data_IF_635373334159
#
_entry.id   IF_635373334159
#
_cell.length_a   1.000
_cell.length_b   1.000
_cell.length_c   1.000
_cell.angle_alpha   90.00
_cell.angle_beta   90.00
_cell.angle_gamma   90.00
#
_symmetry.space_group_name_H-M   'P 1'
#
loop_
_entity.id
_entity.type
_entity.pdbx_description
1 polymer ?
#
# COMPACT_ATOMS: atom_id res chain seq x y z
N UNK A 1 -0.35 0.00 -44.47
CA UNK A 1 0.69 -0.49 -43.57
C UNK A 1 0.79 0.58 -41.99
N UNK A 2 1.23 1.79 -41.89
CA UNK A 2 1.31 2.58 -40.85
C UNK A 2 -0.12 2.06 -39.53
N UNK A 3 -1.44 2.45 -40.00
CA UNK A 3 -2.41 2.56 -39.53
C UNK A 3 -2.27 1.03 -38.36
N UNK A 4 -2.39 -0.23 -38.95
CA UNK A 4 -2.43 -1.28 -38.48
C UNK A 4 -1.51 -1.55 -37.44
N UNK A 5 -0.20 -1.24 -37.28
CA UNK A 5 0.59 -1.38 -36.63
C UNK A 5 0.17 -0.21 -34.99
N UNK A 6 -0.20 0.80 -34.92
CA UNK A 6 -1.00 1.42 -33.91
C UNK A 6 -1.93 0.98 -33.45
N UNK A 7 -2.78 0.16 -33.98
CA UNK A 7 -3.82 -0.66 -33.27
C UNK A 7 -3.56 -1.50 -32.40
N UNK A 8 -2.65 -2.51 -32.52
CA UNK A 8 -2.04 -3.52 -32.07
C UNK A 8 -0.80 -3.15 -30.36
N UNK A 9 -0.56 -2.03 -30.90
CA UNK A 9 0.16 -1.77 -29.61
C UNK A 9 -0.73 -0.97 -28.44
N UNK A 10 -1.96 -0.69 -28.80
CA UNK A 10 -2.79 0.40 -27.79
C UNK A 10 -3.86 -0.64 -27.09
N UNK A 11 -3.77 -1.77 -27.19
CA UNK A 11 -4.95 -2.59 -26.73
C UNK A 11 -4.56 -3.51 -24.52
N UNK A 12 -5.81 -2.94 -24.52
CA UNK A 12 -5.88 -3.55 -23.05
C UNK A 12 -5.12 -4.67 -22.76
N UNK A 13 -4.36 -4.44 -21.50
CA UNK A 13 -3.80 -6.32 -21.10
C UNK A 13 -4.35 -6.27 -19.85
N UNK A 14 -4.11 -7.44 -19.30
CA UNK A 14 -4.25 -7.66 -17.87
C UNK A 14 -3.03 -7.15 -17.17
N UNK A 15 -3.26 -6.90 -16.00
CA UNK A 15 -2.14 -6.64 -15.51
C UNK A 15 -2.03 -7.41 -13.84
N UNK A 16 -1.44 -7.75 -13.20
CA UNK A 16 -1.33 -8.58 -11.96
C UNK A 16 -0.45 -8.11 -10.83
N UNK A 17 -0.27 -8.25 -10.02
CA UNK A 17 1.12 -8.28 -9.07
C UNK A 17 -0.09 -9.06 -7.49
N UNK A 18 1.39 -9.76 -7.17
CA UNK A 18 1.28 -10.20 -5.69
C UNK A 18 2.39 -9.98 -5.08
N UNK A 19 1.96 -9.52 -3.90
CA UNK A 19 3.18 -9.13 -2.81
C UNK A 19 3.11 -9.93 -1.58
N UNK A 20 4.04 -10.45 -0.71
CA UNK A 20 3.87 -11.16 0.15
C UNK A 20 5.03 -10.52 1.07
N UNK A 21 4.80 -10.39 2.15
CA UNK A 21 5.68 -9.50 3.51
C UNK A 21 5.51 -10.41 4.92
N UNK A 22 6.28 -10.71 4.89
CA UNK A 22 6.87 -11.33 6.53
C UNK A 22 7.21 -10.36 7.68
N UNK A 23 6.70 -10.33 8.64
CA UNK A 23 7.43 -9.27 9.19
C UNK A 23 7.72 -9.68 10.86
N UNK A 24 8.64 -10.12 11.29
CA UNK A 24 8.97 -10.49 12.60
C UNK A 24 10.21 -9.45 13.38
N UNK A 25 9.16 -9.33 14.40
CA UNK A 25 9.89 -7.88 15.04
C UNK A 25 9.85 -8.25 16.51
N UNK A 26 10.59 -8.41 17.49
CA UNK A 26 11.16 -8.48 19.07
C UNK A 26 11.56 -7.47 19.38
N UNK A 27 10.19 -6.83 19.94
CA UNK A 27 10.36 -5.60 21.01
C UNK A 27 10.84 -5.88 22.48
N UNK A 28 11.82 -5.97 23.41
CA UNK A 28 12.19 -6.09 24.87
C UNK A 28 12.18 -4.83 25.05
N UNK A 29 11.20 -4.41 25.84
CA UNK A 29 11.83 -3.03 26.48
C UNK A 29 12.00 -3.06 28.24
N UNK A 30 13.01 -3.15 28.39
CA UNK A 30 13.67 -3.54 29.84
C UNK A 30 12.87 -1.90 30.69
N UNK A 31 12.38 -2.76 31.28
CA UNK A 31 11.56 -1.75 32.69
C UNK A 31 10.98 -0.97 32.22
N UNK A 32 10.32 -0.63 30.99
CA UNK A 32 9.05 0.62 30.78
C UNK A 32 7.67 0.55 31.55
N UNK A 33 7.16 1.36 32.32
CA UNK A 33 6.24 1.23 32.25
C UNK A 33 5.31 1.83 31.89
N UNK A 34 5.28 1.86 30.37
CA UNK A 34 4.62 2.34 29.27
C UNK A 34 4.58 1.49 28.05
N UNK A 35 5.51 0.41 28.44
CA UNK A 35 5.24 -0.18 26.64
C UNK A 35 5.79 -1.76 27.58
N UNK A 36 4.95 -2.56 27.36
CA UNK A 36 5.06 -3.95 27.02
C UNK A 36 6.14 -4.60 26.32
N UNK A 37 6.85 -5.89 26.77
CA UNK A 37 7.78 -6.29 25.69
C UNK A 37 6.93 -7.01 24.50
N UNK A 38 7.57 -7.15 23.25
CA UNK A 38 6.06 -7.40 22.25
C UNK A 38 7.04 -8.76 21.57
N UNK A 39 6.76 -9.51 21.07
CA UNK A 39 6.58 -10.09 19.40
C UNK A 39 5.94 -10.15 18.19
N UNK A 40 5.82 -9.36 17.47
CA UNK A 40 5.01 -9.39 16.61
C UNK A 40 5.64 -9.89 15.71
N UNK A 41 4.83 -11.01 15.21
CA UNK A 41 5.13 -12.62 13.93
C UNK A 41 3.72 -12.13 13.56
N UNK A 42 3.91 -11.73 12.22
CA UNK A 42 2.83 -11.49 10.87
C UNK A 42 3.24 -12.09 9.42
N UNK A 43 2.18 -11.95 8.73
CA UNK A 43 2.42 -12.59 7.28
C UNK A 43 1.54 -11.84 6.82
N UNK A 44 1.52 -10.66 5.59
CA UNK A 44 0.64 -10.54 4.56
C UNK A 44 1.00 -10.65 3.23
N UNK A 45 -0.70 -10.36 2.76
CA UNK A 45 -0.62 -11.12 1.37
C UNK A 45 -1.43 -10.12 0.54
N UNK A 46 -1.12 -9.56 -0.17
CA UNK A 46 -1.61 -8.20 -1.28
C UNK A 46 -1.94 -8.97 -2.81
N UNK A 47 -2.72 -9.67 -3.01
CA UNK A 47 -2.93 -9.56 -4.71
C UNK A 47 -3.56 -9.01 -5.67
N UNK A 48 -3.12 -8.15 -6.29
CA UNK A 48 -4.08 -7.77 -7.34
C UNK A 48 -4.21 -7.87 -8.35
N UNK A 49 -5.09 -7.69 -9.19
CA UNK A 49 -5.28 -7.27 -10.77
C UNK A 49 -6.23 -6.43 -11.46
N UNK A 50 -6.20 -5.83 -12.94
CA UNK A 50 -6.66 -5.33 -13.09
C UNK A 50 -5.80 -5.27 -14.58
N UNK A 51 -6.59 -3.84 -15.16
CA UNK A 51 -6.23 -3.25 -16.92
C UNK A 51 -5.17 -2.56 -17.01
N UNK A 52 -4.27 -2.60 -17.84
CA UNK A 52 -3.47 -1.90 -18.38
C UNK A 52 -3.45 -1.20 -19.63
N UNK A 53 -3.46 0.07 -20.18
CA UNK A 53 -3.32 0.44 -21.43
C UNK A 53 -2.61 1.53 -21.45
N UNK A 54 -1.89 0.72 -22.46
CA UNK A 54 -0.53 1.70 -23.03
C UNK A 54 -0.84 2.42 -23.87
N UNK A 55 -0.21 3.49 -23.85
CA UNK A 55 -0.11 4.60 -24.98
C UNK A 55 1.20 4.73 -25.57
N UNK A 56 1.96 3.92 -26.39
CA UNK A 56 3.61 4.37 -26.25
C UNK A 56 3.41 5.75 -27.42
N UNK A 57 2.19 6.36 -28.04
CA UNK A 57 2.75 7.38 -29.01
C UNK A 57 2.99 8.74 -27.99
N UNK A 58 2.47 8.40 -26.89
CA UNK A 58 1.80 9.92 -25.60
C UNK A 58 3.60 9.65 -24.72
N UNK A 59 3.92 8.28 -24.67
CA UNK A 59 4.76 7.72 -23.48
C UNK A 59 4.24 7.44 -22.59
N UNK A 60 2.61 7.16 -22.79
CA UNK A 60 1.80 7.35 -21.24
C UNK A 60 1.37 5.15 -20.84
N UNK A 61 1.33 5.14 -19.89
CA UNK A 61 0.67 4.51 -19.41
C UNK A 61 -0.32 4.11 -18.24
N UNK A 62 -1.60 3.74 -18.82
CA UNK A 62 -2.38 3.41 -17.54
C UNK A 62 -2.63 2.30 -17.15
N UNK A 63 -3.36 2.17 -15.83
CA UNK A 63 -3.70 1.30 -14.79
C UNK A 63 -4.62 1.42 -13.77
N UNK A 64 -5.81 0.48 -13.83
CA UNK A 64 -6.38 0.25 -12.92
C UNK A 64 -6.71 -1.12 -12.32
N UNK A 65 -6.01 -0.58 -11.05
CA UNK A 65 -5.82 -2.17 -10.25
C UNK A 65 -6.86 -2.22 -9.26
N UNK A 66 -7.28 -3.30 -8.99
CA UNK A 66 -8.30 -3.98 -7.78
C UNK A 66 -7.51 -5.09 -7.11
N UNK A 67 -7.53 -4.66 -5.52
CA UNK A 67 -6.53 -5.96 -4.82
C UNK A 67 -7.37 -6.05 -3.93
N UNK A 68 -7.31 -7.23 -2.74
CA UNK A 68 -7.31 -6.84 -1.22
C UNK A 68 -6.22 -7.31 -0.68
N UNK A 69 -5.98 -6.96 0.22
CA UNK A 69 -5.08 -6.90 1.98
C UNK A 69 -5.84 -7.87 2.68
N UNK A 70 -4.70 -8.94 2.65
CA UNK A 70 -5.28 -9.86 3.98
C UNK A 70 -3.99 -10.16 4.73
N UNK A 71 -4.08 -9.77 6.22
CA UNK A 71 -2.87 -10.34 7.21
C UNK A 71 -2.96 -11.38 7.87
N UNK A 72 -2.09 -12.16 8.59
CA UNK A 72 -2.11 -13.47 9.65
C UNK A 72 -1.36 -12.49 10.44
N UNK A 73 -1.82 -12.63 11.54
CA UNK A 73 -0.86 -12.90 13.21
C UNK A 73 -0.51 -14.02 13.74
N UNK A 74 0.75 -14.65 14.01
CA UNK A 74 0.90 -15.43 14.40
C UNK A 74 1.90 -15.31 15.98
N UNK A 75 0.20 -15.55 16.75
CA UNK A 75 1.10 -14.90 18.22
C UNK A 75 -0.66 -14.50 19.13
N UNK A 76 0.25 -13.60 20.08
CA UNK A 76 -0.38 -12.22 20.44
C UNK A 76 -0.61 -11.03 20.19
N UNK A 77 -1.36 -11.05 18.82
CA UNK A 77 -1.04 -9.70 18.05
C UNK A 77 -1.40 -8.36 19.32
N UNK A 78 -1.03 -7.31 18.82
CA UNK A 78 -1.06 -6.28 20.38
C UNK A 78 -2.27 -5.54 19.76
N UNK A 79 -2.90 -5.54 18.26
CA UNK A 79 -3.69 -5.52 17.61
C UNK A 79 -5.48 -6.04 17.97
N UNK A 80 -5.08 -7.12 18.26
CA UNK A 80 -6.21 -7.78 18.69
C UNK A 80 -6.52 -7.56 19.76
N UNK A 81 -5.78 -7.69 21.10
CA UNK A 81 -5.98 -7.18 22.46
C UNK A 81 -6.25 -5.47 22.43
N UNK A 82 -6.08 -4.23 21.18
CA UNK A 82 -6.90 -3.04 21.52
C UNK A 82 -7.80 -3.11 21.07
N UNK A 83 -8.60 -4.05 19.93
CA UNK A 83 -9.78 -3.82 19.26
C UNK A 83 -10.99 -5.27 20.39
N UNK A 84 -10.55 -5.82 20.64
CA UNK A 84 -11.59 -6.54 21.92
C UNK A 84 -10.50 -7.05 22.94
N UNK A 85 -10.95 -6.40 23.76
CA UNK A 85 -10.36 -6.55 25.17
C UNK A 85 -10.88 -7.94 26.07
N UNK A 86 -12.42 -8.25 25.29
CA UNK A 86 -12.84 -8.86 26.75
C UNK A 86 -12.88 -10.49 25.63
N UNK A 87 -12.54 -10.64 24.57
CA UNK A 87 -12.36 -11.93 23.39
C UNK A 87 -11.09 -12.60 23.97
N UNK A 88 -11.17 -13.67 24.26
CA UNK A 88 -9.88 -14.56 24.60
C UNK A 88 -9.22 -14.79 23.26
N UNK A 89 -8.09 -14.10 23.27
CA UNK A 89 -6.92 -14.07 22.23
C UNK A 89 -6.55 -15.00 21.32
N UNK A 90 -6.92 -16.07 22.03
CA UNK A 90 -6.54 -17.16 21.14
C UNK A 90 -7.89 -17.60 19.89
N UNK A 91 -8.97 -16.77 19.84
CA UNK A 91 -10.15 -16.93 18.63
C UNK A 91 -9.67 -16.09 17.43
N UNK A 92 -8.45 -14.85 18.13
CA UNK A 92 -8.47 -13.69 17.22
C UNK A 92 -7.21 -14.18 16.39
N UNK A 93 -5.89 -15.11 16.98
CA UNK A 93 -4.73 -15.22 16.31
C UNK A 93 -4.98 -16.48 15.23
N UNK A 94 -5.69 -17.21 15.08
CA UNK A 94 -5.90 -17.71 14.07
C UNK A 94 -6.30 -17.82 12.68
N UNK A 95 -6.99 -16.76 12.89
CA UNK A 95 -7.79 -16.42 11.35
C UNK A 95 -7.57 -15.38 10.34
N UNK A 96 -7.17 -15.62 9.28
CA UNK A 96 -6.42 -14.81 8.37
C UNK A 96 -7.43 -13.29 8.70
N UNK A 97 -7.01 -12.24 8.94
CA UNK A 97 -7.81 -10.93 8.65
C UNK A 97 -7.86 -10.42 7.40
N UNK A 98 -9.24 -10.22 6.88
CA UNK A 98 -9.08 -9.23 5.34
C UNK A 98 -9.28 -7.81 6.48
N UNK A 99 -8.29 -6.60 5.68
CA UNK A 99 -7.87 -5.58 6.22
C UNK A 99 -8.62 -4.29 5.49
N UNK A 100 -8.12 -4.75 4.29
CA UNK A 100 -8.97 -3.77 2.99
C UNK A 100 -9.03 -4.05 1.63
N UNK A 101 -9.75 -3.50 1.04
CA UNK A 101 -9.34 -3.48 -0.78
C UNK A 101 -9.08 -2.45 -1.02
N UNK A 102 -8.03 -2.61 -1.86
CA UNK A 102 -7.55 -1.86 -2.49
C UNK A 102 -8.04 -1.85 -4.23
N UNK A 103 -7.90 -0.24 -4.76
CA UNK A 103 -8.90 0.44 -5.62
C UNK A 103 -8.01 1.68 -6.11
N UNK A 104 -7.19 1.41 -7.14
CA UNK A 104 -6.48 2.79 -7.32
C UNK A 104 -6.12 2.71 -9.36
N UNK A 105 -6.12 4.04 -9.60
CA UNK A 105 -5.31 3.87 -10.96
C UNK A 105 -3.82 4.87 -10.75
N UNK A 106 -2.98 4.16 -11.53
CA UNK A 106 -1.87 4.77 -11.99
C UNK A 106 -1.65 5.15 -13.13
N UNK A 107 -0.97 6.50 -13.44
CA UNK A 107 -0.48 7.02 -14.67
C UNK A 107 0.74 7.12 -14.67
N UNK A 108 1.41 6.56 -15.32
CA UNK A 108 3.04 6.41 -15.66
C UNK A 108 3.58 7.21 -17.31
N UNK A 109 4.16 8.18 -16.95
CA UNK A 109 4.46 9.38 -18.20
C UNK A 109 6.16 9.18 -17.99
N UNK A 110 6.21 8.73 -19.32
CA UNK A 110 7.75 9.18 -19.63
C UNK A 110 8.09 10.43 -20.42
N UNK A 111 8.77 11.51 -19.74
CA UNK A 111 9.15 12.25 -20.58
C UNK A 111 10.63 12.32 -21.23
N UNK A 112 10.58 13.35 -22.26
CA UNK A 112 12.01 13.83 -22.76
C UNK A 112 13.44 13.39 -21.46
N UNK A 113 12.89 13.91 -20.66
CA UNK A 113 14.21 14.05 -19.44
C UNK A 113 13.92 13.30 -18.06
N UNK A 114 13.06 13.02 -18.00
CA UNK A 114 12.27 11.73 -16.91
C UNK A 114 10.89 10.93 -16.77
N UNK A 115 10.66 10.91 -15.63
CA UNK A 115 9.34 10.11 -15.36
C UNK A 115 8.54 10.97 -14.95
N UNK A 116 7.26 10.62 -14.86
CA UNK A 116 5.93 11.80 -13.97
C UNK A 116 5.27 9.74 -13.49
N UNK A 117 4.66 9.91 -12.42
CA UNK A 117 4.20 8.91 -11.71
C UNK A 117 2.73 9.91 -11.08
N UNK A 118 1.70 9.15 -11.00
CA UNK A 118 0.41 8.69 -10.24
C UNK A 118 -0.17 8.06 -9.87
N UNK A 119 -0.54 8.39 -8.80
CA UNK A 119 -1.44 6.89 -8.11
C UNK A 119 -2.97 8.18 -7.36
N UNK A 120 -3.72 7.60 -7.40
CA UNK A 120 -4.96 7.81 -7.25
C UNK A 120 -5.69 7.04 -6.76
N UNK A 121 -6.27 6.71 -5.58
CA UNK A 121 -7.56 5.65 -5.12
C UNK A 121 -6.59 5.72 -3.45
N UNK A 122 -6.96 3.68 -3.33
CA UNK A 122 -6.52 2.91 -2.24
C UNK A 122 -5.42 2.28 -2.94
N UNK A 123 -4.10 2.75 -2.66
CA UNK A 123 -2.63 2.01 -2.93
C UNK A 123 -1.58 1.66 -1.88
N UNK A 124 -1.06 0.85 -2.12
CA UNK A 124 -0.16 0.30 -1.04
C UNK A 124 1.24 1.84 -1.19
N UNK A 125 1.18 1.78 0.34
CA UNK A 125 2.15 2.67 0.90
C UNK A 125 3.62 2.39 -0.01
N UNK A 126 3.81 1.31 -0.35
CA UNK A 126 5.14 0.89 -0.83
C UNK A 126 5.68 1.65 -2.37
N UNK A 127 4.38 2.13 -2.69
CA UNK A 127 4.53 3.03 -4.00
C UNK A 127 5.11 4.69 -3.23
N UNK A 128 5.04 4.68 -2.36
CA UNK A 128 5.82 5.99 -2.22
C UNK A 128 6.89 5.72 -1.69
N UNK A 129 8.12 6.14 -2.42
CA UNK A 129 9.75 5.91 -2.03
C UNK A 129 10.36 7.10 -1.06
N UNK A 130 9.46 8.45 -0.84
CA UNK A 130 10.70 9.19 -0.23
C UNK A 130 10.92 8.66 0.82
N UNK A 131 11.91 9.54 1.97
CA UNK A 131 11.80 9.42 3.38
C UNK A 131 11.25 10.39 3.93
N UNK A 132 9.85 9.95 4.77
CA UNK A 132 9.56 10.87 5.56
C UNK A 132 9.47 9.93 6.98
N UNK A 133 8.83 10.98 8.38
CA UNK A 133 9.30 10.58 9.39
C UNK A 133 8.93 9.44 10.02
N UNK A 134 9.00 8.72 10.96
CA UNK A 134 8.87 7.39 11.48
C UNK A 134 6.93 7.99 11.93
N UNK A 135 6.59 8.67 12.12
CA UNK A 135 5.57 9.29 12.75
C UNK A 135 4.32 8.15 11.98
N UNK A 136 4.77 8.57 10.33
CA UNK A 136 3.72 8.07 9.36
C UNK A 136 4.28 7.08 7.73
N UNK A 137 5.39 6.76 8.94
CA UNK A 137 5.64 5.80 7.95
C UNK A 137 7.12 4.40 8.73
N UNK A 138 6.75 4.80 10.11
CA UNK A 138 7.12 3.81 10.69
C UNK A 138 6.74 2.20 10.55
N UNK A 139 8.67 1.16 10.38
CA UNK A 139 7.76 -0.40 9.70
C UNK A 139 6.50 -0.73 10.38
N UNK A 140 6.47 -0.53 11.38
CA UNK A 140 5.04 -0.80 12.29
C UNK A 140 4.14 -0.92 11.62
N UNK A 141 3.84 0.49 11.34
CA UNK A 141 2.55 1.26 10.74
C UNK A 141 2.53 0.98 9.39
N UNK A 142 3.98 0.63 8.59
CA UNK A 142 3.68 -0.01 7.18
C UNK A 142 3.09 -0.84 7.08
N UNK A 143 3.42 -1.82 8.10
CA UNK A 143 3.01 -3.17 8.31
C UNK A 143 1.58 -3.03 7.98
N UNK A 144 0.83 -2.67 9.49
CA UNK A 144 -0.55 -2.77 9.77
C UNK A 144 -1.18 -2.01 8.77
N UNK A 145 -0.82 -0.92 8.36
CA UNK A 145 -1.93 0.18 7.58
C UNK A 145 -0.83 -0.10 6.45
N UNK A 146 -1.01 -0.78 5.33
CA UNK A 146 -0.22 -0.98 4.08
C UNK A 146 -0.63 0.30 3.12
N UNK A 147 -1.92 0.44 3.23
CA UNK A 147 -2.32 1.26 2.37
C UNK A 147 -2.98 2.79 2.73
N UNK A 148 -3.07 3.62 1.33
CA UNK A 148 -2.77 5.15 1.27
C UNK A 148 -3.54 5.40 0.34
N UNK A 149 -4.65 6.40 1.12
CA UNK A 149 -5.76 6.78 0.38
C UNK A 149 -5.82 8.13 -0.41
N UNK A 150 -5.63 8.06 -1.02
CA UNK A 150 -5.40 9.60 -1.58
C UNK A 150 -4.73 9.50 -2.44
N UNK A 151 -3.79 11.06 -3.15
CA UNK A 151 -2.96 10.72 -4.11
C UNK A 151 -1.57 11.55 -3.97
N UNK A 152 -0.64 10.51 -5.34
CA UNK A 152 0.49 10.59 -4.98
C UNK A 152 0.96 10.96 -6.17
N UNK A 153 1.89 11.52 -6.22
CA UNK A 153 2.37 12.48 -6.99
C UNK A 153 4.14 12.35 -7.21
N UNK A 154 4.77 11.56 -8.10
CA UNK A 154 5.81 11.64 -8.28
C UNK A 154 6.60 11.88 -9.65
N UNK A 155 7.92 12.59 -9.26
CA UNK A 155 8.54 13.42 -10.40
C UNK A 155 10.34 13.12 -10.64
N UNK A 156 10.57 12.33 -11.45
CA UNK A 156 12.06 12.23 -11.46
C UNK A 156 12.69 12.71 -12.52
N UNK A 157 13.81 13.15 -12.40
CA UNK A 157 14.75 13.37 -13.63
C UNK A 157 15.73 12.80 -13.34
N UNK A 158 17.01 12.80 -14.03
CA UNK A 158 18.46 12.25 -13.85
C UNK A 158 19.28 12.96 -12.69
N UNK A 159 19.14 13.92 -12.28
CA UNK A 159 19.23 15.00 -11.11
C UNK A 159 18.47 15.10 -10.02
N UNK A 160 17.38 15.13 -9.90
CA UNK A 160 16.13 15.42 -9.22
C UNK A 160 14.83 14.53 -8.79
N UNK A 161 14.24 14.03 -7.63
CA UNK A 161 13.47 13.22 -7.76
C UNK A 161 12.43 14.11 -6.64
N UNK A 162 11.13 14.12 -7.10
CA UNK A 162 9.77 15.39 -6.08
C UNK A 162 8.98 13.95 -6.00
N UNK A 163 8.68 13.93 -4.91
CA UNK A 163 6.83 13.36 -3.86
C UNK A 163 5.94 13.81 -3.52
N UNK A 164 5.17 14.28 -4.09
CA UNK A 164 3.82 14.74 -3.11
C UNK A 164 2.73 13.92 -2.96
N UNK A 165 2.24 13.58 -1.79
CA UNK A 165 1.72 12.43 -1.11
C UNK A 165 0.02 13.48 -0.56
N UNK A 166 -1.17 13.01 -0.72
CA UNK A 166 -1.75 13.61 -0.24
C UNK A 166 -2.72 12.49 0.21
N UNK A 167 -2.95 11.93 1.60
CA UNK A 167 -3.60 10.84 2.37
C UNK A 167 -4.82 11.47 3.35
N UNK A 168 -5.68 11.24 2.44
CA UNK A 168 -7.34 11.18 3.10
C UNK A 168 -7.59 10.44 4.86
N UNK A 169 -6.85 11.13 5.21
CA UNK A 169 -6.80 10.39 7.00
C UNK A 169 -8.36 10.65 7.62
N UNK A 170 -8.98 11.36 6.85
CA UNK A 170 -10.41 11.95 7.34
C UNK A 170 -11.45 10.52 7.04
N UNK A 171 -11.94 10.05 8.32
CA UNK A 171 -13.29 8.65 8.46
C UNK A 171 -13.92 10.61 8.51
N UNK A 172 -14.61 11.28 7.78
CA UNK A 172 -16.47 11.42 8.23
C UNK A 172 -16.84 10.99 9.45
N UNK A 173 -16.81 11.71 10.68
CA UNK A 173 -18.00 11.51 11.16
C UNK A 173 -17.78 10.57 12.30
N UNK A 174 -17.00 10.77 13.11
CA UNK A 174 -17.67 10.36 14.93
C UNK A 174 -17.28 12.12 15.49
N UNK A 175 -18.07 12.64 15.98
CA UNK A 175 -17.82 13.67 16.88
C UNK A 175 -16.88 13.32 18.20
N UNK A 176 -16.23 13.23 18.64
CA UNK A 176 -15.69 13.21 20.15
C UNK A 176 -16.54 14.09 20.55
N UNK A 177 -17.50 12.99 21.55
CA UNK A 177 -18.35 13.20 22.86
C UNK A 177 -17.89 13.58 23.85
#
# INVERSE_FOLDING_TARGET
SLSAKSDEEQKARLAYDVDFEMNFDNREFDRSRFSKAMTIFGARLTPSVGLELPQPELGMNHKLMVGIDVMKDFGASPISKMLSPDESSQDLTNKALFREMTLYYMLDKKTRDGSFEMYAGIFPRKASEGSYSDVFFSDSLKFYDNNLEGLLLKFRRPKSYWEVGCDWMGKPGYARK
#
